data_IF_752633498919
#
_entry.id   IF_752633498919
#
_cell.length_a   1.000
_cell.length_b   1.000
_cell.length_c   1.000
_cell.angle_alpha   90.00
_cell.angle_beta   90.00
_cell.angle_gamma   90.00
#
_symmetry.space_group_name_H-M   'P 1'
#
loop_
_entity.id
_entity.type
_entity.pdbx_description
1 polymer ?
#
# COMPACT_ATOMS: atom_id res chain seq x y z
N UNK A 1 -18.44 8.56 -9.50
CA UNK A 1 -17.26 9.60 -9.37
C UNK A 1 -16.69 8.34 -8.20
N UNK A 2 -15.40 8.12 -8.46
CA UNK A 2 -14.49 7.63 -7.90
C UNK A 2 -13.77 8.05 -6.74
N UNK A 3 -13.56 7.56 -5.32
CA UNK A 3 -12.84 8.19 -4.79
C UNK A 3 -11.14 7.70 -4.40
N UNK A 4 -10.81 8.17 -3.77
CA UNK A 4 -9.00 8.52 -4.29
C UNK A 4 -9.14 8.32 -2.87
N UNK A 5 -7.97 7.45 -2.14
CA UNK A 5 -7.47 7.52 -0.56
C UNK A 5 -6.08 7.14 -0.87
N UNK A 6 -5.68 8.57 -0.65
CA UNK A 6 -4.22 8.01 -0.47
C UNK A 6 -3.18 8.50 0.76
N UNK A 7 -2.63 7.74 1.07
CA UNK A 7 -2.01 7.97 2.95
C UNK A 7 -0.57 7.10 2.94
N UNK A 8 0.18 7.20 3.57
CA UNK A 8 1.44 6.87 4.63
C UNK A 8 1.22 5.36 6.02
N UNK A 9 2.37 5.07 5.44
CA UNK A 9 2.55 4.44 7.22
C UNK A 9 4.35 4.38 7.67
N UNK A 10 4.46 4.51 8.89
CA UNK A 10 5.46 4.78 9.21
C UNK A 10 5.90 3.06 9.69
N UNK A 11 6.73 2.25 8.72
CA UNK A 11 7.29 1.54 9.12
C UNK A 11 8.52 1.62 10.16
N UNK A 12 9.00 0.36 11.25
CA UNK A 12 10.00 -0.18 12.06
C UNK A 12 10.98 -0.40 10.91
N UNK A 13 12.15 0.42 11.42
CA UNK A 13 13.68 0.09 10.51
C UNK A 13 13.95 -1.05 10.10
N UNK A 14 14.15 -1.76 9.24
CA UNK A 14 14.48 -2.71 8.41
C UNK A 14 13.32 -3.98 8.49
N UNK A 15 11.88 -3.40 8.59
CA UNK A 15 10.94 -4.17 8.31
C UNK A 15 10.23 -3.79 6.95
N UNK A 16 10.63 -3.04 6.31
CA UNK A 16 9.94 -1.80 5.12
C UNK A 16 9.59 -2.84 3.66
N UNK A 17 10.41 -3.65 3.47
CA UNK A 17 10.45 -5.01 2.21
C UNK A 17 9.59 -6.16 2.83
N UNK A 18 9.51 -6.44 4.15
CA UNK A 18 8.62 -7.74 4.58
C UNK A 18 7.02 -7.39 4.37
N UNK A 19 6.77 -5.49 4.64
CA UNK A 19 5.85 -5.35 5.12
C UNK A 19 5.15 -4.81 3.37
N UNK A 20 6.47 -4.57 2.74
CA UNK A 20 5.34 -4.53 1.18
C UNK A 20 5.17 -5.69 0.60
N UNK A 21 6.28 -6.78 0.93
CA UNK A 21 5.98 -8.77 0.45
C UNK A 21 4.48 -8.77 0.95
N UNK A 22 4.49 -8.83 2.13
CA UNK A 22 3.47 -9.05 3.20
C UNK A 22 2.15 -8.45 2.20
N UNK A 23 2.39 -7.34 1.77
CA UNK A 23 0.66 -6.73 1.32
C UNK A 23 0.41 -7.14 0.55
N UNK A 24 1.05 -7.83 -0.64
CA UNK A 24 0.61 -8.75 -1.82
C UNK A 24 -0.74 -9.29 -1.41
N UNK A 25 -1.20 -10.29 -1.20
CA UNK A 25 -2.41 -10.97 -0.53
C UNK A 25 -3.63 -10.02 -0.24
N UNK A 26 -3.38 -8.89 0.42
CA UNK A 26 -4.14 -7.79 0.59
C UNK A 26 -4.26 -7.28 -0.73
N UNK A 27 -3.56 -6.41 -1.07
CA UNK A 27 -3.81 -6.12 -2.56
C UNK A 27 -4.42 -6.98 -3.77
N UNK A 28 -4.44 -8.15 -3.62
CA UNK A 28 -5.23 -9.55 -4.67
C UNK A 28 -6.33 -9.09 -3.95
N UNK A 29 -6.71 -9.59 -3.03
CA UNK A 29 -7.78 -9.33 -2.31
C UNK A 29 -8.92 -8.53 -2.80
N UNK A 30 -8.48 -6.86 -2.47
CA UNK A 30 -8.84 -5.62 -2.96
C UNK A 30 -8.96 -5.84 -4.33
N UNK A 31 -8.40 -5.38 -5.27
CA UNK A 31 -8.60 -5.36 -6.86
C UNK A 31 -9.67 -6.36 -7.20
N UNK A 32 -10.09 -8.05 -6.25
CA UNK A 32 -11.59 -8.29 -6.30
C UNK A 32 -12.21 -8.21 -6.35
N UNK A 33 -12.25 -7.15 -5.21
CA UNK A 33 -13.53 -6.43 -4.30
C UNK A 33 -14.20 -5.40 -4.92
N UNK A 34 -15.41 -5.59 -5.37
CA UNK A 34 -16.57 -4.13 -5.72
C UNK A 34 -16.35 -3.42 -4.59
N UNK A 35 -15.81 -2.29 -6.10
CA UNK A 35 -15.96 -1.20 -5.33
C UNK A 35 -14.09 -0.34 -5.44
N UNK A 36 -13.21 -1.56 -5.51
CA UNK A 36 -12.37 -1.15 -5.20
C UNK A 36 -11.19 -1.69 -6.44
N UNK A 37 -11.39 -0.56 -7.42
CA UNK A 37 -11.08 -0.33 -8.94
C UNK A 37 -8.86 -0.90 -8.79
N UNK A 38 -8.27 -0.24 -7.61
CA UNK A 38 -6.88 -0.85 -7.35
C UNK A 38 -6.46 -0.46 -6.18
N UNK A 39 -5.25 -1.06 -5.74
CA UNK A 39 -4.69 -1.09 -4.55
C UNK A 39 -3.48 -0.63 -4.71
N UNK A 40 -2.06 -0.11 -4.26
CA UNK A 40 -0.88 0.07 -4.26
C UNK A 40 -0.32 0.09 -3.00
N UNK A 41 0.65 -0.79 -2.43
CA UNK A 41 1.37 -0.30 -1.37
C UNK A 41 2.70 -0.42 -1.91
N UNK A 42 3.76 0.92 -2.06
CA UNK A 42 4.90 1.24 -2.48
C UNK A 42 6.07 1.81 -1.32
N UNK A 43 7.10 1.41 -1.54
CA UNK A 43 8.24 1.72 -1.17
C UNK A 43 7.94 3.69 -1.23
N UNK A 44 8.26 4.55 -0.33
CA UNK A 44 9.17 5.70 -0.11
C UNK A 44 10.30 5.64 -0.94
N UNK A 45 11.05 6.89 -1.77
CA UNK A 45 12.04 6.91 -2.42
C UNK A 45 12.87 7.82 -1.42
N UNK A 46 12.67 8.47 -0.31
CA UNK A 46 13.35 9.27 0.44
C UNK A 46 13.57 8.52 1.34
N UNK A 47 11.99 8.53 2.57
CA UNK A 47 11.91 7.89 3.66
C UNK A 47 12.23 6.36 4.22
N UNK A 48 13.30 5.71 4.25
CA UNK A 48 13.61 4.14 4.20
C UNK A 48 12.32 3.61 5.61
N UNK A 49 11.79 4.53 6.17
CA UNK A 49 11.07 3.68 7.11
C UNK A 49 9.24 3.97 7.07
N UNK A 50 9.44 4.64 5.34
CA UNK A 50 7.92 5.07 4.69
C UNK A 50 7.12 4.10 3.98
N UNK A 51 6.28 3.36 3.87
CA UNK A 51 5.50 3.09 2.94
C UNK A 51 4.30 3.79 2.38
N UNK A 52 4.23 4.12 0.97
CA UNK A 52 2.93 4.55 0.70
C UNK A 52 1.65 3.95 0.40
N UNK A 53 0.71 4.55 0.50
CA UNK A 53 -0.84 3.63 0.48
C UNK A 53 -1.43 3.87 -0.73
N UNK A 54 -1.93 3.61 -1.41
CA UNK A 54 -2.75 4.30 -2.61
C UNK A 54 -3.99 3.50 -3.29
N UNK A 55 -5.33 3.65 -2.88
CA UNK A 55 -6.59 3.26 -3.53
C UNK A 55 -7.30 4.03 -3.92
N UNK A 56 -8.07 3.40 -5.00
CA UNK A 56 -8.95 3.89 -6.10
C UNK A 56 -9.59 3.21 -6.56
#
# INVERSE_FOLDING_TARGET
MSIIVADSLKIKKGYRAEFIKGSTSAIIQAKKTSGCNDLSVSEDPIDENRVNIFEK
#
